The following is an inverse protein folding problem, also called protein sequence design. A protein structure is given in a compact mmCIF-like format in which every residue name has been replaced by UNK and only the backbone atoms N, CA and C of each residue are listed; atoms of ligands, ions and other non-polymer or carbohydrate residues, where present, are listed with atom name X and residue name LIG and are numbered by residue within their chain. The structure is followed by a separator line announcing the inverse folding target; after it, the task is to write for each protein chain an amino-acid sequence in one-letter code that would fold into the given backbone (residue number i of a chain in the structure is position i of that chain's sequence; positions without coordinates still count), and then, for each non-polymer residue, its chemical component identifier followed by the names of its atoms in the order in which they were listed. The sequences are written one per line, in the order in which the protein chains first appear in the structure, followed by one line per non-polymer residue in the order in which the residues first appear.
data_IF_250074162695
#
_entry.id   IF_250074162695
#
_cell.length_a   1.000
_cell.length_b   1.000
_cell.length_c   1.000
_cell.angle_alpha   90.00
_cell.angle_beta   90.00
_cell.angle_gamma   90.00
#
_symmetry.space_group_name_H-M   'P 1'
#
loop_
_entity.id
_entity.type
_entity.pdbx_description
1 polymer ?
#
# COMPACT_ATOMS: atom_id res chain seq x y z
N UNK A 1 -7.37 13.35 -16.07
CA UNK A 1 -7.76 14.20 -15.42
C UNK A 1 -9.24 14.61 -15.73
N UNK A 2 -9.90 14.08 -17.27
CA UNK A 2 -11.63 14.46 -17.06
C UNK A 2 -12.39 13.29 -15.83
N UNK A 3 -11.70 11.93 -15.81
CA UNK A 3 -12.03 10.78 -15.36
C UNK A 3 -12.42 11.20 -13.93
N UNK A 4 -10.95 11.56 -13.02
CA UNK A 4 -11.04 12.08 -12.02
C UNK A 4 -11.94 13.66 -11.78
N UNK A 5 -11.77 14.57 -12.57
CA UNK A 5 -13.03 15.70 -12.56
C UNK A 5 -14.22 15.28 -12.39
N UNK A 6 -15.06 14.43 -13.55
CA UNK A 6 -16.46 13.94 -13.55
C UNK A 6 -16.83 13.14 -12.10
N UNK A 7 -15.93 12.81 -11.11
CA UNK A 7 -16.05 12.45 -9.90
C UNK A 7 -15.49 13.33 -8.56
N UNK A 8 -15.76 14.65 -9.35
CA UNK A 8 -15.51 15.52 -8.26
C UNK A 8 -13.86 15.52 -7.36
N UNK A 9 -12.73 14.61 -7.72
CA UNK A 9 -12.20 14.46 -7.01
C UNK A 9 -11.07 15.69 -7.76
N UNK A 10 -9.78 16.14 -6.84
CA UNK A 10 -8.79 16.91 -7.62
C UNK A 10 -7.80 16.11 -7.74
N UNK A 11 -6.99 16.42 -8.65
CA UNK A 11 -5.98 16.19 -8.93
C UNK A 11 -4.71 17.07 -9.07
N UNK A 12 -4.06 16.20 -7.86
CA UNK A 12 -2.64 17.16 -7.33
C UNK A 12 -1.39 16.50 -7.75
N UNK A 13 -0.80 16.67 -8.53
CA UNK A 13 0.60 16.37 -8.33
C UNK A 13 1.65 16.69 -7.32
N UNK A 14 2.69 15.88 -6.80
CA UNK A 14 3.89 16.43 -6.43
C UNK A 14 5.16 17.52 -7.29
N UNK A 15 5.68 18.34 -6.01
CA UNK A 15 6.53 19.01 -6.88
C UNK A 15 7.84 18.45 -7.60
N UNK A 16 8.34 18.69 -8.54
CA UNK A 16 9.72 17.98 -8.63
C UNK A 16 10.48 18.10 -7.84
N UNK A 17 11.26 16.51 -7.55
CA UNK A 17 12.43 16.60 -6.51
C UNK A 17 11.77 16.67 -4.78
N UNK A 18 10.30 16.65 -4.83
CA UNK A 18 10.17 16.76 -3.48
C UNK A 18 8.96 15.36 -3.18
N UNK A 19 9.78 14.22 -3.52
CA UNK A 19 9.26 12.58 -2.94
C UNK A 19 8.84 12.35 -1.58
N UNK A 20 9.33 13.61 -0.77
CA UNK A 20 8.80 13.90 0.77
C UNK A 20 7.29 13.89 1.14
N UNK A 21 6.72 14.66 0.18
CA UNK A 21 5.48 15.12 -0.28
C UNK A 21 4.59 13.69 -0.33
N UNK A 22 4.98 12.60 -1.30
CA UNK A 22 4.71 11.48 -1.12
C UNK A 22 4.82 10.45 0.01
N UNK A 23 5.24 10.73 1.33
CA UNK A 23 5.81 10.34 2.01
C UNK A 23 4.93 8.95 3.03
N UNK A 24 3.85 9.40 3.17
CA UNK A 24 2.64 8.41 3.59
C UNK A 24 2.79 7.16 2.62
N UNK A 25 2.00 7.52 1.54
CA UNK A 25 2.10 6.27 0.31
C UNK A 25 3.24 5.46 0.60
N UNK A 26 4.34 5.80 -0.22
CA UNK A 26 5.50 4.81 0.53
C UNK A 26 6.05 4.22 1.43
N UNK A 27 5.64 4.45 2.56
CA UNK A 27 5.64 3.74 4.03
C UNK A 27 4.80 2.69 3.98
N UNK A 28 3.45 3.11 3.61
CA UNK A 28 2.62 1.72 3.52
C UNK A 28 3.15 0.77 2.25
N UNK A 29 3.41 1.60 1.45
CA UNK A 29 3.64 0.54 0.48
C UNK A 29 4.54 -0.14 0.61
N UNK A 30 6.05 0.07 1.23
CA UNK A 30 6.92 -0.36 1.71
C UNK A 30 6.46 -1.38 3.11
N UNK A 31 5.53 -1.10 3.67
CA UNK A 31 5.07 -2.24 5.21
C UNK A 31 4.23 -3.13 4.08
N UNK A 32 2.95 -3.08 3.44
CA UNK A 32 2.49 -3.86 2.82
C UNK A 32 3.46 -5.08 1.88
N UNK A 33 4.30 -4.47 1.36
CA UNK A 33 5.24 -5.70 0.39
C UNK A 33 6.07 -6.51 1.46
N UNK A 34 6.61 -5.57 2.46
CA UNK A 34 7.31 -6.75 3.63
C UNK A 34 6.77 -7.27 4.20
N UNK A 35 5.18 -7.56 4.69
CA UNK A 35 4.37 -7.85 5.30
C UNK A 35 3.80 -9.25 4.33
N UNK A 36 3.77 -9.23 3.11
CA UNK A 36 3.84 -10.15 1.61
C UNK A 36 4.51 -11.10 1.87
N UNK A 37 5.91 -10.42 1.46
CA UNK A 37 7.05 -11.55 1.97
C UNK A 37 6.93 -12.11 2.75
N UNK A 38 6.98 -11.57 4.31
CA UNK A 38 7.02 -12.34 5.55
C UNK A 38 5.92 -13.55 5.62
N UNK A 39 4.57 -13.30 4.78
CA UNK A 39 3.53 -14.10 5.14
C UNK A 39 3.79 -15.26 4.30
N UNK A 40 4.36 -14.79 2.89
CA UNK A 40 4.63 -16.02 1.79
C UNK A 40 5.59 -17.06 2.20
N UNK A 41 6.97 -15.95 3.37
CA UNK A 41 8.11 -17.28 3.93
C UNK A 41 7.23 -18.19 4.63
N UNK A 42 6.61 -17.26 6.29
CA UNK A 42 6.34 -18.04 7.03
C UNK A 42 4.99 -18.72 6.63
N UNK A 43 4.22 -18.95 5.61
CA UNK A 43 3.32 -20.05 5.43
C UNK A 43 4.10 -21.17 4.49
N UNK A 44 5.05 -20.80 4.36
CA UNK A 44 6.31 -21.36 2.93
C UNK A 44 5.37 -22.10 1.97
N UNK A 45 4.73 -21.01 0.91
CA UNK A 45 4.44 -20.74 0.06
C UNK A 45 4.94 -20.02 -1.30
N UNK A 46 4.72 -20.59 -2.23
CA UNK A 46 5.57 -19.82 -3.79
C UNK A 46 4.93 -19.02 -4.09
N UNK A 47 5.72 -17.83 -4.34
CA UNK A 47 4.97 -16.35 -4.75
C UNK A 47 3.95 -16.01 -5.67
N UNK A 48 3.49 -17.28 -6.33
CA UNK A 48 2.16 -17.03 -7.20
C UNK A 48 1.59 -16.49 -6.17
N UNK A 49 0.81 -17.09 -4.67
CA UNK A 49 0.34 -16.78 -3.86
C UNK A 49 0.37 -15.26 -3.14
N UNK A 50 1.13 -14.28 -4.12
CA UNK A 50 1.42 -12.98 -3.69
C UNK A 50 -0.49 -12.40 -3.59
N UNK A 51 -1.03 -12.68 -4.31
CA UNK A 51 -2.69 -11.38 -3.88
C UNK A 51 -2.98 -12.20 -2.94
N UNK A 52 -3.15 -13.32 -2.47
CA UNK A 52 -3.72 -13.90 -1.32
C UNK A 52 -2.71 -13.21 0.10
N UNK A 53 -1.88 -13.61 -0.55
CA UNK A 53 -0.75 -12.72 0.34
C UNK A 53 -0.96 -11.06 1.32
N UNK A 54 -1.36 -10.62 -0.19
CA UNK A 54 -1.55 -9.14 -0.16
C UNK A 54 -2.94 -8.42 0.28
N UNK A 55 -3.82 -9.03 0.22
CA UNK A 55 -5.18 -9.32 1.18
C UNK A 55 -5.30 -9.49 2.21
N UNK A 56 -4.16 -10.42 2.35
CA UNK A 56 -4.14 -10.85 3.95
C UNK A 56 -3.45 -9.46 4.62
N UNK A 57 -2.29 -9.21 4.17
CA UNK A 57 -1.34 -7.86 4.64
C UNK A 57 -2.28 -6.52 4.55
N UNK A 58 -3.23 -6.72 3.85
CA UNK A 58 -4.07 -5.22 3.70
C UNK A 58 -5.20 -5.30 4.81
N UNK A 59 -6.07 -6.35 5.03
CA UNK A 59 -6.66 -6.84 6.33
C UNK A 59 -5.81 -6.42 7.27
N UNK A 60 -5.19 -7.28 7.94
CA UNK A 60 -3.95 -6.80 9.11
C UNK A 60 -4.04 -5.52 8.99
N UNK A 61 -2.87 -4.77 8.34
CA UNK A 61 -2.94 -3.18 8.65
C UNK A 61 -4.38 -2.38 8.56
N UNK A 62 -4.67 -3.22 8.23
CA UNK A 62 -6.32 -1.94 8.40
C UNK A 62 -6.97 -2.04 9.43
N UNK A 63 -6.75 -3.48 10.47
CA UNK A 63 -7.64 -3.69 11.79
C UNK A 63 -6.34 -3.88 13.14
N UNK A 64 -5.18 -3.63 12.43
CA UNK A 64 -3.89 -3.41 13.85
C UNK A 64 -4.37 -2.42 14.27
N UNK A 65 -4.43 -2.11 15.73
CA UNK A 65 -4.12 -0.89 16.45
C UNK A 65 -3.06 0.15 16.38
N UNK A 66 -3.07 0.97 15.28
CA UNK A 66 -2.72 1.97 14.98
C UNK A 66 -2.15 3.08 16.08
N UNK A 67 -0.57 3.41 16.68
CA UNK A 67 -0.45 4.47 17.83
C UNK A 67 -1.49 6.04 17.12
N UNK A 68 -1.91 6.21 17.60
CA UNK A 68 -2.42 7.75 17.52
C UNK A 68 -1.40 8.67 18.46
#
# INVERSE_FOLDING_TARGET
RNLLATHGTVFRLTCPYTSQQNWRAERVLRTLNDCVCTLLFHANVPPRFWPDALATATLLDNIRPCRV
#
